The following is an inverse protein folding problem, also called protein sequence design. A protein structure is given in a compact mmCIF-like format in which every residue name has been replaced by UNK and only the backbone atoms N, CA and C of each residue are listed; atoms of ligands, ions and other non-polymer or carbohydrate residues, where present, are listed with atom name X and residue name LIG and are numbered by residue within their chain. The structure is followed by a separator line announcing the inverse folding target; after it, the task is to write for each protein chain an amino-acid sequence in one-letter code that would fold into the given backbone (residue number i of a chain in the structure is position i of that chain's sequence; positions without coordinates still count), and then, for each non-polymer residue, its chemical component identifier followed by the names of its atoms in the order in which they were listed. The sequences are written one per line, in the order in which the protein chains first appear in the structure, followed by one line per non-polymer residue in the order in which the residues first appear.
data_IF_754816593379
#
_entry.id   IF_754816593379
#
_cell.length_a   1.000
_cell.length_b   1.000
_cell.length_c   1.000
_cell.angle_alpha   90.00
_cell.angle_beta   90.00
_cell.angle_gamma   90.00
#
_symmetry.space_group_name_H-M   'P 1'
#
loop_
_entity.id
_entity.type
_entity.pdbx_description
1 polymer ?
#
# COMPACT_ATOMS: atom_id res chain seq x y z
N UNK A 1 -16.01 -9.81 16.39
CA UNK A 1 -15.36 -10.15 15.33
C UNK A 1 -14.48 -9.15 14.57
N UNK A 2 -13.29 -9.09 14.85
CA UNK A 2 -12.33 -8.26 13.82
C UNK A 2 -12.93 -7.45 12.40
N UNK A 3 -13.35 -6.45 12.27
CA UNK A 3 -13.78 -5.97 10.52
C UNK A 3 -11.97 -6.17 10.12
N UNK A 4 -11.95 -6.37 8.99
CA UNK A 4 -10.63 -6.37 8.02
C UNK A 4 -11.07 -6.26 6.96
N UNK A 5 -10.47 -5.74 6.24
CA UNK A 5 -10.01 -5.89 4.47
C UNK A 5 -9.06 -5.92 4.50
N UNK A 6 -8.81 -6.97 3.09
CA UNK A 6 -7.72 -7.73 2.20
C UNK A 6 -7.48 -6.60 0.84
N UNK A 7 -6.77 -5.73 0.63
CA UNK A 7 -6.58 -5.24 -1.22
C UNK A 7 -5.38 -6.25 -1.67
N UNK A 8 -5.40 -6.51 -2.87
CA UNK A 8 -4.42 -6.76 -3.43
C UNK A 8 -4.11 -5.50 -4.70
N UNK A 9 -3.20 -4.97 -4.75
CA UNK A 9 -2.46 -4.02 -5.77
C UNK A 9 -1.41 -4.88 -6.95
N UNK A 10 -1.69 -4.89 -8.18
CA UNK A 10 -0.54 -5.20 -8.98
C UNK A 10 0.55 -3.70 -9.15
N UNK A 11 1.52 -4.40 -9.09
CA UNK A 11 2.86 -3.32 -9.55
C UNK A 11 2.84 -2.82 -11.23
N UNK A 12 2.96 -1.63 -11.76
CA UNK A 12 2.62 -1.11 -12.83
C UNK A 12 3.87 -0.59 -13.56
N UNK A 13 3.84 -0.87 -15.17
CA UNK A 13 4.78 0.22 -15.96
C UNK A 13 4.10 0.93 -16.84
N UNK A 14 4.95 2.12 -16.78
CA UNK A 14 4.45 3.20 -17.52
C UNK A 14 5.66 3.53 -18.83
N UNK A 15 4.88 4.70 -20.04
CA UNK A 15 5.64 4.76 -21.04
C UNK A 15 6.08 4.16 -21.64
N UNK A 16 5.70 2.86 -22.16
CA UNK A 16 5.50 1.87 -22.82
C UNK A 16 5.84 2.50 -24.48
N UNK A 17 6.52 2.10 -25.12
CA UNK A 17 6.64 2.63 -26.64
C UNK A 17 6.50 4.29 -27.22
N UNK A 18 5.81 4.71 -27.92
CA UNK A 18 5.42 6.07 -28.21
C UNK A 18 3.95 6.76 -26.80
N UNK A 19 3.58 5.78 -26.20
CA UNK A 19 2.77 6.12 -25.02
C UNK A 19 3.23 6.90 -23.51
N UNK A 20 4.27 8.06 -23.76
CA UNK A 20 4.58 8.63 -22.82
C UNK A 20 3.13 8.94 -22.32
N UNK A 21 3.16 8.71 -20.60
CA UNK A 21 2.25 9.79 -19.62
C UNK A 21 0.82 9.39 -20.06
N UNK A 22 0.79 8.31 -20.65
CA UNK A 22 -1.06 7.64 -21.52
C UNK A 22 -0.95 5.88 -21.32
N UNK A 23 0.27 5.57 -21.72
CA UNK A 23 0.32 3.58 -21.73
C UNK A 23 0.89 3.52 -20.46
N UNK A 24 0.21 2.95 -19.68
CA UNK A 24 0.74 1.83 -19.02
C UNK A 24 -0.06 0.24 -19.12
N UNK A 25 0.47 -1.01 -18.09
CA UNK A 25 0.25 -1.53 -18.01
C UNK A 25 0.75 -2.53 -16.24
N UNK A 26 -0.59 -3.43 -16.53
CA UNK A 26 -0.09 -4.20 -14.65
C UNK A 26 0.66 -5.44 -14.91
N UNK A 27 1.47 -5.84 -14.33
CA UNK A 27 2.72 -6.75 -14.10
C UNK A 27 2.08 -7.49 -13.37
N UNK A 28 2.19 -9.27 -13.29
CA UNK A 28 2.03 -10.17 -12.28
C UNK A 28 3.10 -9.89 -11.14
N UNK A 29 2.98 -8.64 -10.62
CA UNK A 29 4.05 -8.51 -9.40
C UNK A 29 2.74 -8.05 -8.07
N UNK A 30 3.10 -8.41 -7.18
CA UNK A 30 1.76 -7.98 -6.18
C UNK A 30 2.14 -7.47 -4.83
N UNK A 31 1.54 -6.12 -4.63
CA UNK A 31 1.11 -5.66 -2.85
C UNK A 31 -0.05 -6.34 -2.24
N UNK A 32 0.01 -6.96 -1.25
CA UNK A 32 -1.06 -7.09 -0.05
C UNK A 32 -1.30 -6.46 1.04
N UNK A 33 -2.39 -5.77 1.39
CA UNK A 33 -2.79 -5.30 2.44
C UNK A 33 -3.70 -5.51 2.90
N UNK A 34 -3.42 -6.03 4.57
CA UNK A 34 -4.73 -6.25 5.22
C UNK A 34 -4.65 -5.13 6.15
N UNK A 35 -6.22 -4.52 6.31
CA UNK A 35 -6.09 -3.62 7.26
C UNK A 35 -7.23 -4.14 8.13
N UNK A 36 -6.98 -4.05 9.51
CA UNK A 36 -8.14 -4.37 10.83
C UNK A 36 -8.42 -3.57 11.57
N UNK A 37 -9.65 -3.51 11.85
CA UNK A 37 -9.86 -2.71 13.06
C UNK A 37 -9.68 -3.11 14.39
N UNK A 38 -8.73 -2.96 15.19
CA UNK A 38 -8.53 -3.37 16.85
C UNK A 38 -9.25 -2.05 17.50
N UNK A 39 -10.00 -2.63 18.14
CA UNK A 39 -11.15 -1.84 19.31
C UNK A 39 -10.01 -1.43 20.42
N UNK A 40 -9.06 -2.29 21.05
CA UNK A 40 -8.19 -1.96 22.11
C UNK A 40 -6.71 -0.82 21.67
N UNK A 41 -7.08 -0.47 20.84
CA UNK A 41 -5.47 -0.32 20.14
C UNK A 41 -5.84 1.68 19.72
N UNK A 42 -5.20 2.56 20.62
CA UNK A 42 -5.08 3.98 19.89
C UNK A 42 -4.23 4.14 18.81
N UNK A 43 -4.83 4.68 17.98
CA UNK A 43 -4.58 4.65 16.87
C UNK A 43 -3.87 4.30 15.74
N UNK A 44 -3.16 3.94 14.32
CA UNK A 44 -2.86 2.59 13.82
C UNK A 44 -1.24 2.45 13.33
N UNK A 45 -1.04 0.90 13.20
CA UNK A 45 0.32 1.00 12.90
C UNK A 45 0.38 -0.48 12.13
N UNK A 46 1.62 0.16 10.99
CA UNK A 46 1.31 -0.46 10.09
C UNK A 46 2.94 -1.68 10.37
N UNK A 47 2.67 -2.79 10.21
CA UNK A 47 3.74 -3.94 9.89
C UNK A 47 4.16 -4.27 8.58
N UNK A 48 5.29 -4.46 8.03
CA UNK A 48 5.49 -4.82 6.79
C UNK A 48 6.62 -5.98 6.83
N UNK A 49 6.24 -7.38 5.69
CA UNK A 49 6.38 -8.60 5.76
C UNK A 49 7.38 -9.03 4.30
N UNK A 50 7.84 -10.03 4.04
CA UNK A 50 8.70 -10.48 3.14
C UNK A 50 9.76 -9.44 2.87
N UNK A 51 9.39 -8.88 1.45
CA UNK A 51 10.52 -8.54 0.58
C UNK A 51 9.95 -6.53 1.11
N UNK A 52 9.06 -6.31 2.05
CA UNK A 52 9.20 -5.07 2.59
C UNK A 52 9.70 -4.52 4.17
N UNK A 53 10.23 -5.81 5.12
CA UNK A 53 10.37 -6.07 5.93
C UNK A 53 11.49 -4.99 6.18
N UNK A 54 12.37 -4.90 5.55
CA UNK A 54 13.66 -3.63 5.41
C UNK A 54 13.64 -2.66 4.82
N UNK A 55 12.18 -2.14 4.59
CA UNK A 55 11.53 -0.91 4.09
C UNK A 55 11.54 0.39 5.21
N UNK A 56 12.43 0.93 5.48
CA UNK A 56 12.30 2.32 6.56
C UNK A 56 12.16 3.36 5.89
N UNK A 57 10.74 3.69 5.99
CA UNK A 57 10.55 5.18 5.59
C UNK A 57 10.26 6.05 6.78
N UNK A 58 10.66 7.40 6.71
CA UNK A 58 9.81 8.51 7.20
C UNK A 58 8.56 8.33 7.04
N UNK A 59 7.42 8.92 7.65
CA UNK A 59 5.93 8.52 7.99
C UNK A 59 5.64 9.47 6.97
N UNK A 60 6.39 10.77 6.58
CA UNK A 60 6.18 11.95 5.20
C UNK A 60 5.95 11.49 4.22
N UNK A 61 6.87 10.53 4.22
CA UNK A 61 6.82 9.57 2.40
C UNK A 61 6.57 8.45 2.69
N UNK A 62 5.88 7.95 3.48
CA UNK A 62 4.76 6.46 3.47
C UNK A 62 3.45 6.78 3.17
N UNK A 63 3.15 6.59 1.68
CA UNK A 63 2.26 6.87 1.45
C UNK A 63 0.81 5.98 1.92
N UNK A 64 1.50 4.86 2.53
CA UNK A 64 0.28 4.16 3.45
C UNK A 64 -0.35 4.84 4.33
N UNK A 65 0.66 5.99 5.12
CA UNK A 65 0.33 6.75 6.22
C UNK A 65 -0.60 8.03 5.56
N UNK A 66 -0.23 8.43 4.97
CA UNK A 66 -1.06 9.76 4.29
C UNK A 66 -1.52 9.15 3.80
N UNK A 67 -2.78 7.92 2.94
CA UNK A 67 -3.88 7.60 2.96
C UNK A 67 -4.92 7.28 3.79
N UNK A 68 -3.98 7.18 5.05
CA UNK A 68 -4.84 6.90 6.29
C UNK A 68 -5.22 7.83 7.24
N UNK A 69 -3.98 8.69 7.38
CA UNK A 69 -4.54 10.43 7.64
C UNK A 69 -5.57 10.89 6.69
N UNK A 70 -5.69 10.77 5.37
CA UNK A 70 -6.49 11.71 4.77
C UNK A 70 -7.94 10.89 5.13
N UNK A 71 -7.99 9.88 5.39
CA UNK A 71 -9.39 9.07 5.66
C UNK A 71 -10.09 8.55 7.03
N UNK A 72 -8.71 9.20 7.94
CA UNK A 72 -9.72 9.50 9.43
C UNK A 72 -9.07 10.87 10.07
#
# INVERSE_FOLDING_TARGET
MSRAVVVRVPASTSNIGAGFDCIGASVDRWLTLTAALDAGRPGFAIGREGTLASLQLAADDDRIVAGFRAAC
#
